data_IF_983779513369
#
_entry.id   IF_983779513369
#
_cell.length_a   1.000
_cell.length_b   1.000
_cell.length_c   1.000
_cell.angle_alpha   90.00
_cell.angle_beta   90.00
_cell.angle_gamma   90.00
#
_symmetry.space_group_name_H-M   'P 1'
#
loop_
_entity.id
_entity.type
_entity.pdbx_description
1 polymer ?
#
# COMPACT_ATOMS: atom_id res chain seq x y z
N UNK A 1 1.61 74.91 29.67
CA UNK A 1 1.84 73.89 31.11
C UNK A 1 1.41 72.74 31.12
N UNK A 2 2.16 72.25 31.02
CA UNK A 2 2.02 70.70 31.20
C UNK A 2 1.13 70.05 32.75
N UNK A 3 -0.17 69.61 32.15
CA UNK A 3 -0.74 68.99 33.23
C UNK A 3 -0.53 67.38 33.35
N UNK A 4 0.36 67.86 34.20
CA UNK A 4 0.65 66.61 35.83
C UNK A 4 -0.92 66.23 35.82
N UNK A 5 -1.24 64.73 34.99
CA UNK A 5 -2.09 63.75 35.81
C UNK A 5 -1.52 63.47 37.23
N UNK A 6 -2.99 63.59 37.75
CA UNK A 6 -2.79 63.37 39.25
C UNK A 6 -2.08 61.87 39.17
N UNK A 7 -1.14 61.90 40.20
CA UNK A 7 -0.87 60.02 40.45
C UNK A 7 -1.55 58.95 40.48
N UNK A 8 -2.60 59.37 41.10
CA UNK A 8 -4.22 58.05 40.88
C UNK A 8 -4.31 58.04 39.77
N UNK A 9 -5.00 58.79 39.20
CA UNK A 9 -5.26 58.68 37.48
C UNK A 9 -3.74 57.93 36.18
N UNK A 10 -2.56 57.74 36.68
CA UNK A 10 -1.71 57.67 35.72
C UNK A 10 -1.63 56.23 36.32
N UNK A 11 -2.06 55.50 37.82
CA UNK A 11 -1.87 54.35 38.32
C UNK A 11 -3.05 53.48 37.52
N UNK A 12 -4.26 54.07 37.73
CA UNK A 12 -5.25 53.77 37.24
C UNK A 12 -4.98 53.02 35.57
N UNK A 13 -4.67 54.05 34.87
CA UNK A 13 -4.12 54.13 33.52
C UNK A 13 -3.14 52.52 33.07
N UNK A 14 -1.81 52.67 33.81
CA UNK A 14 -1.40 51.54 34.38
C UNK A 14 -2.00 50.19 34.49
N UNK A 15 -2.64 50.30 35.45
CA UNK A 15 -3.60 49.32 35.53
C UNK A 15 -4.30 48.61 34.47
N UNK A 16 -4.96 49.67 33.70
CA UNK A 16 -6.19 48.98 32.23
C UNK A 16 -4.93 48.69 31.46
N UNK A 17 -3.85 49.51 31.07
CA UNK A 17 -2.30 48.88 30.05
C UNK A 17 -2.12 47.60 30.65
N UNK A 18 -1.80 47.13 31.79
CA UNK A 18 -1.73 45.66 32.21
C UNK A 18 -2.39 45.05 32.16
N UNK A 19 -3.81 45.27 32.48
CA UNK A 19 -4.92 44.21 32.34
C UNK A 19 -5.32 43.87 30.58
N UNK A 20 -5.00 45.13 29.40
CA UNK A 20 -5.28 44.69 28.44
C UNK A 20 -3.91 43.66 27.77
N UNK A 21 -2.71 44.34 28.39
CA UNK A 21 -1.83 43.27 27.67
C UNK A 21 -1.70 41.54 28.57
N UNK A 22 -1.81 41.39 30.01
CA UNK A 22 -2.36 40.21 30.11
C UNK A 22 -3.39 39.17 29.54
N UNK A 23 -4.64 40.08 28.86
CA UNK A 23 -5.77 39.74 27.98
C UNK A 23 -4.75 39.56 26.53
N UNK A 24 -4.05 40.07 26.08
CA UNK A 24 -3.55 39.98 25.03
C UNK A 24 -2.40 38.27 25.06
N UNK A 25 -1.28 38.64 26.00
CA UNK A 25 -0.58 37.38 26.13
C UNK A 25 -1.63 35.90 26.09
N UNK A 26 -2.61 36.08 27.00
CA UNK A 26 -3.39 34.95 27.31
C UNK A 26 -4.14 34.48 26.33
N UNK A 27 -4.22 35.38 25.11
CA UNK A 27 -5.15 35.10 23.93
C UNK A 27 -4.16 34.47 22.71
N UNK A 28 -2.74 34.73 22.98
CA UNK A 28 -1.84 34.58 21.99
C UNK A 28 -1.05 33.40 22.73
N UNK A 29 -1.33 32.57 23.72
CA UNK A 29 -0.91 31.26 24.32
C UNK A 29 -2.37 30.42 23.85
N UNK A 30 -3.27 30.95 24.35
CA UNK A 30 -4.36 30.11 23.50
C UNK A 30 -4.49 29.84 22.30
N UNK A 31 -3.95 30.58 21.10
CA UNK A 31 -4.03 30.28 19.84
C UNK A 31 -2.85 29.60 19.64
N UNK A 32 -1.50 29.64 20.58
CA UNK A 32 -0.57 28.49 20.25
C UNK A 32 -0.59 26.95 20.55
N UNK A 33 -1.77 27.02 21.32
CA UNK A 33 -2.42 25.56 21.84
C UNK A 33 -3.27 25.21 21.04
N UNK A 34 -3.75 26.00 20.71
CA UNK A 34 -4.78 25.71 19.22
C UNK A 34 -4.39 25.05 18.07
N UNK A 35 -3.20 26.19 17.62
CA UNK A 35 -2.19 25.85 16.56
C UNK A 35 -1.70 24.52 16.95
N UNK A 36 -1.30 23.93 17.66
CA UNK A 36 -0.75 23.02 17.81
C UNK A 36 -1.03 21.54 18.03
N UNK A 37 -2.44 21.76 18.43
CA UNK A 37 -3.36 20.80 18.43
C UNK A 37 -4.17 20.40 17.42
N UNK A 38 -4.28 21.28 16.26
CA UNK A 38 -4.89 21.32 15.14
C UNK A 38 -3.40 20.28 14.41
N UNK A 39 -2.02 21.19 14.20
CA UNK A 39 -1.09 20.43 13.56
C UNK A 39 -1.17 19.03 14.34
N UNK A 40 -0.72 18.59 15.09
CA UNK A 40 -0.98 17.19 15.93
C UNK A 40 -1.98 16.52 15.08
N UNK A 41 -3.54 17.25 15.21
CA UNK A 41 -4.32 16.31 14.66
C UNK A 41 -4.49 15.54 13.00
N UNK A 42 -4.22 16.60 12.54
CA UNK A 42 -4.08 16.87 10.95
C UNK A 42 -2.64 15.77 10.75
N UNK A 43 -2.01 15.59 11.46
CA UNK A 43 -0.61 14.79 10.84
C UNK A 43 -1.54 13.61 11.20
N UNK A 44 -2.04 13.04 12.44
CA UNK A 44 -2.16 11.74 12.34
C UNK A 44 -3.35 11.54 11.59
N UNK A 45 -4.07 12.07 11.30
CA UNK A 45 -5.62 12.12 10.33
C UNK A 45 -4.78 11.79 8.63
N UNK A 46 -3.85 12.47 8.43
CA UNK A 46 -2.94 12.69 7.49
C UNK A 46 -2.45 11.35 6.96
N UNK A 47 -1.80 10.63 8.24
CA UNK A 47 -1.51 8.87 8.59
C UNK A 47 -2.61 8.25 8.72
N UNK A 48 -3.62 8.06 8.37
CA UNK A 48 -4.60 7.39 8.44
C UNK A 48 -5.05 7.49 7.41
N UNK A 49 -5.72 8.51 6.36
CA UNK A 49 -5.73 8.98 5.08
C UNK A 49 -4.82 7.95 4.12
N UNK A 50 -3.63 8.09 4.48
CA UNK A 50 -2.70 6.85 3.90
C UNK A 50 -2.89 5.07 4.44
N UNK A 51 -3.20 5.21 4.82
CA UNK A 51 -3.59 3.82 5.76
C UNK A 51 -4.66 3.47 4.68
N UNK A 52 -5.10 4.31 4.63
CA UNK A 52 -7.17 3.96 4.37
C UNK A 52 -6.62 3.89 2.49
N UNK A 53 -5.72 4.42 1.77
CA UNK A 53 -5.83 4.75 0.89
C UNK A 53 -4.97 3.30 0.26
N UNK A 54 -3.89 3.03 1.53
CA UNK A 54 -3.48 1.36 1.20
C UNK A 54 -4.50 0.45 0.77
N UNK A 55 -4.88 0.81 2.30
CA UNK A 55 -6.20 -0.26 2.02
C UNK A 55 -7.08 -0.71 1.15
N UNK A 56 -7.68 0.53 1.06
CA UNK A 56 -8.18 0.09 -0.96
C UNK A 56 -7.62 -0.17 -2.18
N UNK A 57 -6.03 0.17 -2.07
CA UNK A 57 -5.58 -0.08 -2.89
C UNK A 57 -4.92 -1.68 -3.06
N UNK A 58 -4.91 -2.23 -2.05
CA UNK A 58 -5.18 -3.60 -1.46
C UNK A 58 -6.02 -4.59 -1.60
N UNK A 59 -7.00 -4.22 -1.24
CA UNK A 59 -8.45 -4.83 -1.32
C UNK A 59 -8.90 -4.81 -2.76
N UNK A 60 -8.68 -3.94 -3.52
CA UNK A 60 -8.97 -3.69 -4.52
C UNK A 60 -8.35 -4.24 -5.85
N UNK A 61 -7.06 -4.49 -5.68
CA UNK A 61 -6.29 -5.67 -6.41
C UNK A 61 -6.47 -7.14 -6.30
N UNK A 62 -6.51 -7.42 -4.97
CA UNK A 62 -6.69 -8.73 -4.21
C UNK A 62 -8.25 -9.30 -4.73
N UNK A 63 -9.58 -7.97 -4.61
CA UNK A 63 -11.14 -8.76 -5.26
C UNK A 63 -11.10 -9.04 -7.07
N UNK A 64 -10.29 -7.85 -7.47
CA UNK A 64 -10.73 -7.60 -8.81
C UNK A 64 -9.94 -8.51 -9.85
N UNK A 65 -8.40 -8.33 -9.52
CA UNK A 65 -7.45 -8.70 -10.23
C UNK A 65 -7.13 -10.20 -9.60
N UNK A 66 -7.29 -10.49 -9.02
CA UNK A 66 -7.00 -12.11 -8.06
C UNK A 66 -8.31 -12.87 -7.60
N UNK A 67 -9.30 -12.80 -7.73
CA UNK A 67 -10.93 -13.05 -7.51
C UNK A 67 -10.59 -13.57 -5.94
N UNK A 68 -10.13 -12.51 -5.45
CA UNK A 68 -10.11 -12.33 -3.60
C UNK A 68 -11.77 -11.97 -3.01
N UNK A 69 -12.06 -12.92 -2.12
CA UNK A 69 -13.26 -12.31 -1.35
C UNK A 69 -12.59 -11.42 -0.52
N UNK A 70 -13.87 -10.33 -0.83
CA UNK A 70 -13.54 -8.98 0.74
C UNK A 70 -13.59 -9.64 1.61
N UNK A 71 -12.57 -9.79 2.43
CA UNK A 71 -12.36 -9.61 4.13
C UNK A 71 -13.36 -8.86 5.18
N UNK A 72 -14.01 -10.21 6.05
CA UNK A 72 -14.94 -8.96 6.47
C UNK A 72 -14.69 -8.09 7.77
N UNK A 73 -13.63 -8.17 7.94
CA UNK A 73 -12.81 -6.92 8.42
C UNK A 73 -12.83 -5.55 8.05
N UNK A 74 -13.13 -5.33 6.54
CA UNK A 74 -12.88 -4.30 5.71
C UNK A 74 -13.76 -3.55 6.27
N UNK A 75 -15.07 -3.63 5.82
CA UNK A 75 -15.98 -3.02 6.61
C UNK A 75 -15.81 -1.82 8.09
N UNK A 76 -15.64 -3.01 9.22
CA UNK A 76 -15.40 -2.46 10.82
C UNK A 76 -14.09 -1.39 10.41
N UNK A 77 -13.38 -1.52 9.71
CA UNK A 77 -11.93 -1.13 9.64
C UNK A 77 -12.27 0.48 9.00
N UNK A 78 -12.94 0.10 7.79
CA UNK A 78 -13.34 1.52 7.14
C UNK A 78 -14.22 2.43 8.09
N UNK A 79 -15.34 1.66 9.02
CA UNK A 79 -16.24 2.49 9.83
C UNK A 79 -15.44 3.14 10.89
N UNK A 80 -14.59 1.98 11.19
CA UNK A 80 -13.77 2.83 12.30
C UNK A 80 -12.93 4.45 11.55
N UNK A 81 -12.61 3.87 10.76
CA UNK A 81 -11.89 5.40 10.32
C UNK A 81 -12.60 6.30 9.95
N UNK A 82 -13.72 6.72 9.59
CA UNK A 82 -14.78 7.28 9.46
C UNK A 82 -15.15 8.00 10.92
N UNK A 83 -15.48 6.88 11.67
CA UNK A 83 -15.47 7.36 13.18
C UNK A 83 -14.83 8.32 13.58
N UNK A 84 -13.37 7.81 13.81
CA UNK A 84 -12.17 8.92 13.63
C UNK A 84 -12.21 10.08 12.98
N UNK A 85 -12.92 10.62 12.31
CA UNK A 85 -12.95 12.03 11.09
C UNK A 85 -14.30 12.66 12.55
N UNK A 86 -15.26 11.88 12.52
CA UNK A 86 -16.30 12.85 13.28
C UNK A 86 -15.99 13.94 14.47
N UNK A 87 -14.89 14.60 14.29
CA UNK A 87 -14.49 15.38 15.72
C UNK A 87 -15.07 16.67 14.98
N UNK A 88 -15.97 17.89 15.86
CA UNK A 88 -15.73 19.13 15.62
C UNK A 88 -14.64 20.02 16.34
N UNK A 89 -14.49 21.03 15.19
CA UNK A 89 -13.79 22.43 15.63
C UNK A 89 -13.80 22.87 16.95
N UNK A 90 -15.23 22.61 17.61
CA UNK A 90 -15.55 22.97 18.68
C UNK A 90 -15.31 22.12 19.95
N UNK A 91 -15.08 21.05 19.75
CA UNK A 91 -14.30 19.92 20.50
C UNK A 91 -13.44 19.95 20.95
N UNK A 92 -12.64 20.14 19.81
CA UNK A 92 -11.28 20.71 19.98
C UNK A 92 -10.60 21.67 20.60
N UNK A 93 -11.66 22.58 20.50
CA UNK A 93 -11.48 24.38 21.37
C UNK A 93 -12.23 24.39 22.46
N UNK A 94 -13.34 23.04 22.50
CA UNK A 94 -13.87 23.44 23.92
C UNK A 94 -12.58 23.46 25.49
N UNK A 95 -12.01 23.52 25.22
CA UNK A 95 -11.07 23.46 26.58
C UNK A 95 -9.61 24.39 26.81
N UNK A 96 -9.93 24.91 25.67
CA UNK A 96 -8.55 26.11 25.52
C UNK A 96 -9.34 27.08 26.12
N UNK A 97 -10.36 27.31 26.82
CA UNK A 97 -11.00 28.52 26.99
C UNK A 97 -11.00 28.27 28.59
N UNK A 98 -10.80 26.80 29.33
CA UNK A 98 -10.94 26.71 30.44
C UNK A 98 -9.54 26.48 31.13
N UNK A 99 -8.13 26.66 30.27
CA UNK A 99 -6.84 26.68 30.50
C UNK A 99 -6.60 28.13 30.57
N UNK A 100 -7.10 29.14 30.92
CA UNK A 100 -6.93 30.63 31.16
C UNK A 100 -6.19 30.70 32.55
N UNK A 101 -5.09 31.14 32.13
CA UNK A 101 -4.02 31.17 33.32
C UNK A 101 -4.78 31.88 34.34
N UNK A 102 -4.75 30.99 35.79
CA UNK A 102 -5.70 31.40 36.69
C UNK A 102 -5.43 33.04 37.54
N UNK A 103 -6.38 33.27 37.43
CA UNK A 103 -6.13 35.01 37.50
C UNK A 103 -5.56 35.51 38.67
N UNK A 104 -4.43 34.96 39.08
CA UNK A 104 -3.45 35.10 40.03
C UNK A 104 -2.29 35.38 39.55
N UNK A 105 -2.14 34.21 38.42
CA UNK A 105 -0.28 33.52 37.89
C UNK A 105 0.24 34.76 37.17
N UNK A 106 1.22 35.40 37.41
CA UNK A 106 1.74 36.45 36.75
C UNK A 106 2.66 35.26 36.33
N UNK A 107 2.57 35.26 34.70
CA UNK A 107 3.50 34.92 34.06
C UNK A 107 4.34 36.07 33.38
N UNK A 108 5.73 35.40 33.60
CA UNK A 108 6.80 37.12 33.49
C UNK A 108 7.05 36.64 32.25
N UNK A 109 7.67 37.59 31.06
CA UNK A 109 7.62 37.46 29.84
C UNK A 109 8.97 36.67 29.28
N UNK A 110 9.93 36.45 30.60
CA UNK A 110 10.98 35.32 29.90
C UNK A 110 10.34 34.01 29.73
N UNK A 111 9.57 33.18 30.99
CA UNK A 111 8.44 31.83 30.36
C UNK A 111 8.14 31.63 29.05
N UNK A 112 7.43 32.92 28.40
CA UNK A 112 6.47 32.50 27.15
C UNK A 112 7.59 32.29 25.66
N UNK A 113 9.24 32.35 25.74
CA UNK A 113 10.23 31.85 24.91
C UNK A 113 10.58 30.27 24.43
N UNK A 114 10.00 29.67 25.76
CA UNK A 114 10.31 28.47 25.73
C UNK A 114 8.90 27.64 26.37
N UNK A 115 7.57 27.99 26.33
CA UNK A 115 6.58 27.74 26.93
C UNK A 115 6.34 25.82 26.13
N UNK A 116 6.61 25.01 26.30
CA UNK A 116 5.90 23.70 25.67
C UNK A 116 4.89 23.69 25.92
N UNK A 117 4.30 23.55 24.51
CA UNK A 117 2.51 23.75 23.87
C UNK A 117 2.03 22.75 24.49
N UNK A 118 1.73 22.00 25.40
CA UNK A 118 0.89 20.25 25.92
C UNK A 118 -0.36 20.80 25.02
N UNK A 119 -0.69 18.88 24.90
CA UNK A 119 -2.10 18.86 24.14
C UNK A 119 -3.07 18.57 25.10
N UNK A 120 -3.89 18.92 25.01
CA UNK A 120 -5.55 18.72 25.82
C UNK A 120 -6.09 17.36 25.85
N UNK A 121 -6.32 17.50 27.05
CA UNK A 121 -7.22 15.74 27.17
C UNK A 121 -7.84 15.44 25.86
N UNK A 122 -9.06 16.12 25.61
CA UNK A 122 -9.84 16.01 24.50
C UNK A 122 -8.88 15.84 23.32
N UNK A 123 -7.59 16.28 22.61
CA UNK A 123 -7.10 15.56 22.07
C UNK A 123 -6.02 14.77 22.22
N UNK A 124 -5.81 14.52 23.20
CA UNK A 124 -4.75 13.44 23.47
C UNK A 124 -5.82 12.22 23.51
N UNK A 125 -7.55 12.18 23.58
CA UNK A 125 -8.32 11.28 23.40
C UNK A 125 -8.54 10.91 22.07
N UNK A 126 -8.52 11.73 21.21
CA UNK A 126 -9.26 11.89 19.93
C UNK A 126 -8.18 11.32 19.20
N UNK A 127 -6.66 11.59 19.39
CA UNK A 127 -5.69 11.43 18.45
C UNK A 127 -5.14 9.42 18.70
N UNK A 128 -5.63 8.88 20.30
CA UNK A 128 -5.51 7.45 20.96
C UNK A 128 -6.95 6.68 19.58
N UNK A 129 -7.92 7.55 19.16
CA UNK A 129 -8.94 7.17 18.46
C UNK A 129 -8.81 7.03 17.07
N UNK A 130 -8.07 8.29 16.42
CA UNK A 130 -7.11 8.12 15.03
C UNK A 130 -6.37 7.46 15.53
N UNK A 131 -5.03 6.79 16.24
CA UNK A 131 -4.25 5.66 16.25
C UNK A 131 -4.89 4.58 16.21
N UNK A 132 -6.09 4.22 17.01
CA UNK A 132 -6.92 3.26 16.61
C UNK A 132 -7.39 2.64 16.01
N UNK A 133 -7.79 3.56 15.06
CA UNK A 133 -8.61 3.25 13.76
C UNK A 133 -7.29 3.09 12.76
N UNK A 134 -6.20 3.69 12.73
CA UNK A 134 -5.08 3.22 11.93
C UNK A 134 -4.43 1.80 12.13
N UNK A 135 -4.51 1.78 13.28
CA UNK A 135 -3.91 0.40 13.31
C UNK A 135 -4.90 -0.84 12.97
N UNK A 136 -6.10 -0.48 13.03
CA UNK A 136 -6.95 -1.72 12.71
C UNK A 136 -7.20 -1.52 11.28
N UNK A 137 -7.09 -0.18 10.60
CA UNK A 137 -7.08 -0.14 8.84
C UNK A 137 -5.71 -0.88 9.01
N UNK A 138 -4.52 -0.80 9.11
CA UNK A 138 -2.92 -1.61 8.86
C UNK A 138 -3.10 -3.05 8.93
N UNK A 139 -3.23 -3.50 10.10
CA UNK A 139 -4.04 -5.49 10.50
C UNK A 139 -4.88 -5.56 9.64
N UNK A 140 -5.76 -4.86 9.05
CA UNK A 140 -6.89 -5.10 7.42
C UNK A 140 -5.82 -5.44 6.63
N UNK A 141 -5.51 -4.45 6.25
CA UNK A 141 -4.46 -4.04 4.82
C UNK A 141 -3.29 -5.62 4.86
N UNK A 142 -2.47 -5.21 6.28
CA UNK A 142 -1.72 -6.32 6.10
C UNK A 142 -2.11 -7.93 6.11
N UNK A 143 -3.96 -8.34 6.58
CA UNK A 143 -4.45 -9.38 6.45
C UNK A 143 -4.46 -9.61 4.41
N UNK A 144 -4.88 -8.53 4.11
CA UNK A 144 -4.89 -8.28 2.69
C UNK A 144 -3.62 -8.99 1.81
N UNK A 145 -2.34 -7.75 2.43
CA UNK A 145 -1.27 -8.19 1.69
C UNK A 145 -0.64 -9.80 1.90
N UNK A 146 -0.41 -10.41 2.99
CA UNK A 146 -0.17 -11.92 3.34
C UNK A 146 -1.33 -13.00 2.38
N UNK A 147 -2.41 -12.15 1.77
CA UNK A 147 -3.25 -13.03 0.82
C UNK A 147 -2.53 -12.63 -0.44
N UNK A 148 -2.15 -11.73 -1.23
CA UNK A 148 -1.73 -10.83 -2.36
C UNK A 148 -0.59 -11.58 -2.65
N UNK A 149 0.22 -12.25 -1.37
CA UNK A 149 1.53 -12.79 -1.51
C UNK A 149 1.46 -14.29 -2.19
N UNK A 150 0.63 -15.00 -1.33
CA UNK A 150 0.17 -16.42 -1.39
C UNK A 150 -0.79 -16.37 -2.96
N UNK A 151 -1.10 -14.96 -3.58
CA UNK A 151 -1.60 -15.57 -4.76
C UNK A 151 -0.72 -15.16 -5.88
N UNK A 152 0.16 -14.08 -5.28
CA UNK A 152 1.60 -13.92 -6.33
C UNK A 152 2.49 -15.00 -6.40
N UNK A 153 2.46 -15.77 -5.56
CA UNK A 153 3.38 -16.67 -5.46
C UNK A 153 3.19 -18.08 -6.49
N UNK A 154 1.30 -17.96 -6.36
CA UNK A 154 0.90 -19.12 -7.08
C UNK A 154 1.37 -18.51 -8.26
N UNK A 155 1.11 -17.18 -9.07
CA UNK A 155 0.83 -17.04 -10.04
C UNK A 155 2.31 -16.79 -11.02
N UNK A 156 3.16 -16.58 -9.77
CA UNK A 156 4.80 -16.72 -10.13
C UNK A 156 4.98 -17.68 -10.23
N UNK A 157 4.77 -19.15 -10.21
CA UNK A 157 4.79 -20.70 -10.17
C UNK A 157 4.54 -20.77 -11.34
N UNK A 158 3.21 -20.64 -11.89
CA UNK A 158 2.51 -20.83 -13.00
C UNK A 158 3.53 -19.89 -14.42
N UNK A 159 3.58 -18.73 -14.18
CA UNK A 159 4.30 -17.97 -15.01
C UNK A 159 5.68 -18.39 -15.35
N UNK A 160 6.49 -19.10 -14.19
CA UNK A 160 7.72 -19.26 -14.26
C UNK A 160 8.10 -20.77 -14.60
N UNK A 161 6.66 -21.85 -14.54
CA UNK A 161 6.72 -22.70 -15.29
C UNK A 161 6.50 -22.45 -17.13
N UNK A 162 5.93 -21.57 -17.10
CA UNK A 162 5.56 -21.40 -18.39
C UNK A 162 6.61 -20.71 -19.62
N UNK A 163 7.79 -19.85 -18.82
CA UNK A 163 8.83 -19.36 -18.92
C UNK A 163 10.52 -20.30 -19.42
N UNK A 164 10.21 -21.89 -18.56
CA UNK A 164 10.95 -22.64 -18.65
C UNK A 164 10.51 -23.62 -19.86
N UNK A 165 9.15 -23.77 -20.38
CA UNK A 165 8.82 -24.55 -21.55
C UNK A 165 9.14 -22.92 -22.99
N UNK A 166 8.95 -22.05 -22.33
CA UNK A 166 8.73 -21.14 -23.98
C UNK A 166 10.34 -21.20 -24.20
N UNK A 167 11.39 -21.15 -22.80
CA UNK A 167 12.94 -21.42 -23.41
C UNK A 167 13.19 -22.17 -23.91
N UNK A 168 12.78 -23.63 -24.08
CA UNK A 168 13.22 -25.49 -24.56
C UNK A 168 12.35 -25.07 -25.63
N UNK A 169 11.34 -24.28 -26.17
CA UNK A 169 10.58 -24.33 -27.62
C UNK A 169 11.26 -22.98 -28.54
N UNK A 170 11.98 -22.34 -27.84
CA UNK A 170 13.00 -21.35 -28.59
C UNK A 170 12.18 -20.39 -28.71
N UNK A 171 11.42 -19.73 -28.25
CA UNK A 171 11.20 -18.10 -28.73
C UNK A 171 10.10 -18.04 -30.22
N UNK A 172 9.85 -19.09 -30.61
CA UNK A 172 8.59 -18.89 -31.68
C UNK A 172 7.81 -18.28 -31.61
N UNK A 173 7.10 -17.95 -30.50
CA UNK A 173 5.92 -17.19 -29.85
C UNK A 173 6.06 -15.94 -29.24
N UNK A 174 6.75 -15.07 -30.01
CA UNK A 174 6.82 -13.74 -29.34
C UNK A 174 5.88 -12.93 -28.23
N UNK A 175 4.99 -13.60 -28.75
CA UNK A 175 3.55 -12.69 -27.89
C UNK A 175 3.16 -13.53 -27.30
N UNK A 176 3.01 -14.55 -26.88
CA UNK A 176 3.52 -14.94 -25.80
C UNK A 176 4.44 -14.46 -24.85
N UNK A 177 5.75 -15.22 -25.04
CA UNK A 177 7.24 -14.27 -24.59
C UNK A 177 6.83 -12.86 -23.90
N UNK A 178 6.31 -12.13 -24.58
CA UNK A 178 6.14 -10.54 -24.01
C UNK A 178 4.95 -10.65 -23.12
N UNK A 179 4.07 -11.58 -23.08
CA UNK A 179 2.46 -11.81 -22.05
C UNK A 179 3.34 -12.11 -20.62
N UNK A 180 4.40 -13.40 -20.65
CA UNK A 180 5.09 -13.81 -19.72
C UNK A 180 5.55 -12.71 -19.11
N UNK A 181 6.65 -12.28 -19.90
CA UNK A 181 7.42 -10.56 -19.22
C UNK A 181 6.73 -10.29 -18.91
N UNK A 182 5.26 -9.76 -19.26
CA UNK A 182 4.39 -8.20 -18.88
C UNK A 182 3.97 -8.70 -17.22
N UNK A 183 3.54 -9.95 -17.14
CA UNK A 183 2.67 -10.58 -16.16
C UNK A 183 3.78 -10.93 -15.16
N UNK A 184 5.33 -11.52 -15.07
CA UNK A 184 6.46 -11.02 -14.48
C UNK A 184 6.49 -9.97 -13.95
N UNK A 185 6.98 -9.36 -14.47
CA UNK A 185 6.88 -7.12 -13.99
C UNK A 185 5.89 -7.00 -13.42
N UNK A 186 4.70 -7.13 -13.26
CA UNK A 186 3.34 -6.63 -12.53
C UNK A 186 3.16 -7.64 -11.23
N UNK A 187 4.02 -8.90 -11.17
CA UNK A 187 4.17 -9.83 -10.00
C UNK A 187 4.81 -9.32 -9.14
N UNK A 188 6.21 -8.60 -9.25
CA UNK A 188 7.59 -8.29 -8.95
C UNK A 188 7.66 -7.10 -8.37
N UNK A 189 6.90 -5.87 -9.00
CA UNK A 189 6.90 -4.32 -9.24
C UNK A 189 5.54 -3.76 -8.41
N UNK A 190 4.95 -4.09 -9.51
CA UNK A 190 3.87 -3.25 -9.72
C UNK A 190 2.40 -2.86 -8.58
N UNK A 191 2.15 -4.84 -8.41
CA UNK A 191 1.92 -5.53 -7.10
C UNK A 191 1.56 -4.99 -6.06
N UNK A 192 2.82 -4.22 -5.59
CA UNK A 192 3.25 -4.09 -3.81
C UNK A 192 3.14 -2.65 -3.61
N UNK A 193 3.34 -1.72 -4.61
CA UNK A 193 3.28 -0.59 -4.64
C UNK A 193 1.61 0.21 -5.00
N UNK A 194 1.61 0.48 -3.36
CA UNK A 194 0.24 1.43 -3.15
C UNK A 194 0.06 2.63 -3.80
N UNK A 195 1.26 3.43 -3.79
CA UNK A 195 1.32 4.52 -4.23
C UNK A 195 0.30 4.42 -5.98
N UNK A 196 0.14 3.68 -6.62
CA UNK A 196 0.03 3.37 -7.96
C UNK A 196 -1.30 3.41 -7.96
N UNK A 197 -2.38 3.75 -9.12
CA UNK A 197 -3.40 3.29 -9.11
C UNK A 197 -3.87 1.95 -9.36
N UNK A 198 -4.42 1.48 -8.24
CA UNK A 198 -5.35 -0.33 -8.18
C UNK A 198 -6.03 -0.60 -9.42
N UNK A 199 -6.99 0.23 -9.95
CA UNK A 199 -7.51 0.25 -11.38
C UNK A 199 -6.87 0.46 -12.64
N UNK A 200 -5.54 1.02 -12.36
CA UNK A 200 -4.53 0.57 -13.67
C UNK A 200 -3.97 -0.10 -13.24
N UNK A 201 -3.58 -1.13 -12.66
CA UNK A 201 -2.75 -2.38 -11.87
C UNK A 201 -3.82 -3.40 -12.64
N UNK A 202 -5.08 -3.46 -12.47
CA UNK A 202 -6.23 -4.26 -12.22
C UNK A 202 -6.40 -4.67 -13.94
N UNK A 203 -6.48 -3.49 -14.62
CA UNK A 203 -6.69 -3.45 -15.76
C UNK A 203 -5.68 -3.98 -16.87
N UNK A 204 -4.14 -3.85 -16.26
CA UNK A 204 -3.03 -4.31 -16.90
C UNK A 204 -2.80 -5.54 -16.61
N UNK A 205 -3.33 -6.31 -15.21
CA UNK A 205 -3.23 -7.82 -14.86
C UNK A 205 -4.34 -8.27 -15.44
N UNK A 206 -5.72 -7.94 -16.10
CA UNK A 206 -6.89 -8.00 -17.12
C UNK A 206 -6.14 -8.77 -18.35
N UNK A 207 -5.76 -7.45 -18.81
CA UNK A 207 -4.70 -8.05 -20.10
C UNK A 207 -3.88 -9.06 -20.72
N UNK A 208 -2.96 -8.82 -18.94
CA UNK A 208 -2.26 -10.23 -19.28
C UNK A 208 -2.92 -11.44 -18.74
N UNK A 209 -3.70 -11.59 -18.28
CA UNK A 209 -4.64 -12.61 -17.95
C UNK A 209 -5.34 -13.25 -19.44
N UNK A 210 -5.68 -11.99 -19.93
CA UNK A 210 -6.45 -12.31 -21.33
C UNK A 210 -5.48 -13.02 -22.10
N UNK A 211 -4.18 -12.31 -22.67
CA UNK A 211 -3.28 -12.69 -23.03
C UNK A 211 -2.74 -14.24 -23.05
N UNK A 212 -2.36 -14.09 -21.86
CA UNK A 212 -2.00 -15.69 -20.93
C UNK A 212 -2.93 -16.94 -21.69
N UNK A 213 -4.53 -16.40 -22.00
CA UNK A 213 -5.56 -17.25 -22.14
C UNK A 213 -5.49 -17.54 -23.13
N UNK A 214 -4.93 -16.60 -24.43
CA UNK A 214 -4.56 -16.67 -25.73
C UNK A 214 -3.78 -18.25 -25.94
N UNK A 215 -2.69 -18.75 -25.15
CA UNK A 215 -1.91 -19.50 -24.99
C UNK A 215 -2.21 -20.71 -24.28
N UNK A 216 -3.20 -21.14 -23.99
CA UNK A 216 -3.64 -22.73 -22.92
C UNK A 216 -2.23 -23.33 -23.12
N UNK A 217 -1.68 -23.71 -24.86
CA UNK A 217 -1.33 -25.00 -24.94
C UNK A 217 0.11 -24.70 -24.04
N UNK A 218 0.90 -23.67 -23.74
CA UNK A 218 1.77 -23.06 -23.34
C UNK A 218 2.37 -22.37 -22.26
N UNK A 219 1.04 -22.89 -21.21
CA UNK A 219 0.87 -22.28 -20.13
C UNK A 219 1.23 -23.31 -19.02
N UNK A 220 1.56 -24.61 -19.44
CA UNK A 220 2.14 -25.71 -18.89
C UNK A 220 2.94 -26.44 -19.89
N UNK A 221 3.39 -27.55 -18.59
CA UNK A 221 3.92 -28.83 -19.39
C UNK A 221 2.49 -29.76 -19.72
N UNK A 222 1.98 -29.73 -19.12
CA UNK A 222 1.13 -30.99 -18.89
C UNK A 222 -0.28 -30.41 -20.35
N UNK A 223 -0.30 -29.09 -20.02
CA UNK A 223 -1.03 -28.11 -21.33
C UNK A 223 -0.86 -28.44 -22.22
N UNK A 224 1.02 -28.58 -22.62
CA UNK A 224 1.24 -28.56 -23.46
C UNK A 224 1.29 -30.17 -24.08
N UNK A 225 1.73 -31.45 -23.65
CA UNK A 225 1.14 -32.21 -23.24
C UNK A 225 0.18 -32.76 -23.92
N UNK A 226 -0.79 -32.46 -23.17
CA UNK A 226 -2.27 -32.83 -23.77
C UNK A 226 -2.89 -32.32 -25.46
N UNK A 227 -1.93 -31.00 -25.90
CA UNK A 227 -2.28 -30.67 -26.92
C UNK A 227 -1.80 -31.18 -27.81
N UNK A 228 -0.35 -31.63 -27.87
CA UNK A 228 0.25 -32.53 -29.00
C UNK A 228 0.74 -34.20 -28.34
N UNK A 229 -1.00 -34.40 -27.82
CA UNK A 229 -0.59 -36.09 -27.54
C UNK A 229 0.63 -36.84 -27.39
N UNK A 230 1.41 -35.93 -26.26
CA UNK A 230 2.45 -36.56 -25.90
C UNK A 230 2.80 -37.21 -24.85
N UNK A 231 3.57 -38.65 -24.48
CA UNK A 231 3.69 -39.31 -23.65
C UNK A 231 4.44 -38.43 -22.83
N UNK A 232 4.38 -38.95 -20.91
CA UNK A 232 5.09 -38.86 -20.17
C UNK A 232 6.14 -38.86 -20.27
N UNK A 233 6.85 -39.68 -20.59
CA UNK A 233 8.34 -40.28 -21.36
C UNK A 233 8.69 -38.59 -22.27
N UNK A 234 7.99 -38.30 -23.10
CA UNK A 234 8.82 -37.25 -23.99
C UNK A 234 8.52 -36.16 -23.34
N UNK A 235 7.88 -35.84 -22.26
CA UNK A 235 7.84 -34.42 -21.35
C UNK A 235 9.14 -34.39 -20.47
N UNK A 236 9.47 -35.72 -19.35
CA UNK A 236 10.58 -35.70 -18.75
C UNK A 236 11.79 -35.33 -19.60
N UNK A 237 11.72 -36.05 -20.79
CA UNK A 237 13.23 -35.86 -21.71
C UNK A 237 13.11 -34.54 -22.22
N UNK A 238 11.72 -33.83 -22.20
CA UNK A 238 11.76 -31.99 -22.46
C UNK A 238 12.06 -31.32 -21.60
N UNK A 239 11.82 -31.71 -20.76
CA UNK A 239 12.41 -31.29 -18.83
C UNK A 239 13.76 -31.32 -18.45
N UNK A 240 14.15 -32.21 -18.79
CA UNK A 240 16.00 -32.72 -19.12
C UNK A 240 16.46 -31.52 -19.95
N UNK A 241 15.92 -31.64 -21.66
CA UNK A 241 16.58 -30.22 -22.13
C UNK A 241 16.36 -29.02 -21.32
N UNK A 242 15.34 -28.71 -20.68
CA UNK A 242 15.37 -27.86 -19.80
C UNK A 242 17.12 -27.20 -19.06
N UNK A 243 17.37 -28.49 -18.71
CA UNK A 243 18.18 -28.12 -17.37
C UNK A 243 19.67 -29.00 -17.74
N UNK A 244 18.86 -29.33 -18.75
CA UNK A 244 20.83 -29.40 -19.43
C UNK A 244 21.45 -29.11 -21.00
N UNK A 245 20.04 -28.58 -21.21
CA UNK A 245 20.22 -27.02 -22.77
C UNK A 245 20.97 -28.82 -23.75
N UNK A 246 21.11 -29.61 -23.45
CA UNK A 246 21.36 -31.10 -24.35
C UNK A 246 20.45 -32.09 -24.19
N UNK A 247 20.52 -32.90 -25.29
CA UNK A 247 19.79 -34.42 -24.87
C UNK A 247 21.28 -35.26 -25.56
N UNK A 248 21.26 -36.36 -25.07
CA UNK A 248 22.35 -37.51 -26.36
C UNK A 248 21.28 -38.42 -26.36
N UNK A 249 21.83 -38.95 -27.58
CA UNK A 249 20.70 -39.95 -27.91
C UNK A 249 20.78 -41.36 -27.23
N UNK A 250 21.89 -41.76 -26.46
CA UNK A 250 21.56 -42.65 -25.38
C UNK A 250 20.66 -42.21 -24.30
N UNK A 251 20.64 -40.69 -24.14
CA UNK A 251 19.55 -40.57 -22.84
C UNK A 251 17.85 -40.48 -23.54
N UNK A 252 17.69 -40.54 -24.73
CA UNK A 252 16.46 -40.95 -25.26
C UNK A 252 16.02 -41.93 -25.82
N UNK A 253 14.45 -41.77 -25.69
CA UNK A 253 14.22 -43.50 -26.63
C UNK A 253 13.68 -42.69 -28.08
N UNK A 254 13.76 -44.19 -29.03
CA UNK A 254 13.74 -43.36 -30.24
C UNK A 254 11.87 -42.54 -30.22
N UNK A 255 11.04 -43.11 -29.98
CA UNK A 255 9.28 -43.47 -29.65
C UNK A 255 9.70 -41.60 -28.84
N UNK A 256 10.09 -41.37 -28.12
CA UNK A 256 9.89 -40.01 -27.66
C UNK A 256 10.95 -39.06 -28.75
N UNK A 257 11.85 -39.40 -29.42
CA UNK A 257 12.26 -38.76 -30.29
C UNK A 257 11.08 -38.63 -31.45
N UNK A 258 10.44 -39.23 -31.84
CA UNK A 258 9.74 -39.35 -32.77
C UNK A 258 8.68 -38.55 -32.76
N UNK A 259 8.28 -38.77 -31.18
CA UNK A 259 6.97 -37.56 -30.78
C UNK A 259 7.40 -36.24 -30.88
N UNK A 260 8.33 -35.88 -30.42
CA UNK A 260 9.38 -34.43 -30.37
C UNK A 260 9.44 -34.32 -31.72
N UNK A 261 9.93 -34.36 -32.62
CA UNK A 261 10.05 -34.29 -34.05
C UNK A 261 8.56 -34.34 -34.99
N UNK A 262 7.36 -34.70 -34.51
CA UNK A 262 6.22 -34.73 -34.80
C UNK A 262 5.43 -32.95 -34.29
N UNK A 263 6.40 -32.24 -33.64
CA UNK A 263 6.03 -30.92 -32.68
C UNK A 263 6.84 -29.95 -33.23
N UNK A 264 6.36 -28.99 -34.22
CA UNK A 264 6.97 -28.19 -35.23
C UNK A 264 7.74 -27.30 -33.88
N UNK A 265 7.49 -27.08 -32.42
CA UNK A 265 8.37 -25.91 -31.92
C UNK A 265 9.16 -27.22 -31.07
N UNK A 266 9.10 -27.99 -30.91
CA UNK A 266 10.10 -29.20 -30.31
C UNK A 266 11.20 -29.76 -31.60
N UNK A 267 10.81 -29.82 -32.55
CA UNK A 267 11.65 -30.40 -33.79
C UNK A 267 12.90 -29.51 -33.94
N UNK A 268 12.45 -27.79 -33.85
CA UNK A 268 13.88 -26.72 -33.70
C UNK A 268 14.62 -26.14 -32.66
N UNK A 269 14.06 -27.15 -31.41
CA UNK A 269 14.35 -27.28 -30.14
C UNK A 269 15.41 -28.60 -29.72
N UNK A 270 15.13 -29.88 -30.79
CA UNK A 270 16.27 -30.75 -30.57
C UNK A 270 16.96 -30.87 -31.43
N UNK A 271 18.86 -30.12 -31.09
CA UNK A 271 19.65 -30.64 -32.06
C UNK A 271 20.23 -31.77 -32.12
N UNK A 272 19.55 -32.99 -33.36
CA UNK A 272 20.70 -34.06 -33.38
C UNK A 272 22.02 -33.92 -33.38
N UNK A 273 23.07 -34.14 -32.62
CA UNK A 273 24.52 -34.29 -33.15
C UNK A 273 24.78 -36.31 -32.89
N UNK A 274 25.51 -36.36 -33.80
CA UNK A 274 25.98 -38.37 -34.46
C UNK A 274 27.19 -37.98 -33.44
#
# INVERSE_FOLDING_TARGET
>A
MSGTQSLPTAVDALEDKAREHKQAQNTEYHVSVARHNIREINSELDDLEESVRDLRYYKTVFVEAFDGSVPTMVSSAVQAAENAVEVTQDELLANIQNNAMDEGETVHEEDLTGLEVELTPEVKKQRSQIRSAKQMVENVSENIQTKLESKRDTWSTRVSAAEELQKILGSQNSDFARTLNHMHQLLTRDLMDSSENASRFVSEWENATDNWEEHQSLQSFDDFKEKHDLSDSTIEDVKTLSKSQQLTLADVSMDTLEEMKRVDELESAVELSL
#
